data_IF_764210510001
#
_entry.id   IF_764210510001
#
_cell.length_a   1.000
_cell.length_b   1.000
_cell.length_c   1.000
_cell.angle_alpha   90.00
_cell.angle_beta   90.00
_cell.angle_gamma   90.00
#
_symmetry.space_group_name_H-M   'P 1'
#
loop_
_entity.id
_entity.type
_entity.pdbx_description
1 polymer ?
#
# COMPACT_ATOMS: atom_id res chain seq x y z
N UNK A 1 -16.20 -31.90 4.40
CA UNK A 1 -17.42 -30.74 3.52
C UNK A 1 -16.97 -29.22 4.40
N UNK A 2 -15.94 -28.61 4.12
CA UNK A 2 -16.84 -27.37 5.35
C UNK A 2 -17.68 -26.93 4.74
N UNK A 3 -18.75 -26.72 5.38
CA UNK A 3 -19.70 -25.78 5.28
C UNK A 3 -19.55 -24.19 4.90
N UNK A 4 -19.38 -23.97 3.58
CA UNK A 4 -18.85 -22.77 3.37
C UNK A 4 -20.00 -21.60 3.42
N UNK A 5 -21.18 -21.94 3.92
CA UNK A 5 -22.67 -20.99 4.32
C UNK A 5 -22.65 -20.41 5.26
N UNK A 6 -21.79 -20.90 6.43
CA UNK A 6 -21.74 -20.09 7.68
C UNK A 6 -20.52 -19.12 7.81
N UNK A 7 -19.80 -18.38 6.87
CA UNK A 7 -18.52 -17.88 7.25
C UNK A 7 -19.00 -16.13 7.36
N UNK A 8 -18.55 -15.51 8.34
CA UNK A 8 -19.14 -14.73 8.99
C UNK A 8 -18.47 -13.35 8.30
N UNK A 9 -17.79 -12.91 8.64
CA UNK A 9 -17.18 -10.97 9.05
C UNK A 9 -15.79 -11.47 7.35
N UNK A 10 -15.70 -9.72 7.19
CA UNK A 10 -14.56 -9.65 6.66
C UNK A 10 -13.57 -8.98 7.87
N UNK A 11 -12.73 -9.80 7.87
CA UNK A 11 -11.53 -9.09 8.96
C UNK A 11 -10.46 -8.33 8.09
N UNK A 12 -9.69 -7.20 9.34
CA UNK A 12 -8.24 -6.67 9.16
C UNK A 12 -7.78 -6.89 10.43
N UNK A 13 -6.73 -7.00 10.22
CA UNK A 13 -5.57 -7.40 11.28
C UNK A 13 -4.77 -6.13 10.93
N UNK A 14 -5.41 -5.14 12.23
CA UNK A 14 -4.31 -3.89 12.47
C UNK A 14 -2.81 -3.80 12.47
N UNK A 15 -2.31 -3.15 12.46
CA UNK A 15 -0.88 -2.95 12.63
C UNK A 15 -0.82 -1.32 13.09
N UNK A 16 -0.03 -1.60 14.04
CA UNK A 16 0.40 -0.53 15.04
C UNK A 16 1.37 -0.25 15.76
N UNK A 17 1.81 0.93 15.53
CA UNK A 17 3.50 1.35 16.34
C UNK A 17 2.90 2.45 17.02
N UNK A 18 3.07 2.47 18.51
CA UNK A 18 3.14 3.56 19.62
C UNK A 18 2.15 4.17 19.84
N UNK A 19 1.05 3.38 18.96
CA UNK A 19 -0.51 4.29 19.29
C UNK A 19 -1.13 5.08 17.98
N UNK A 20 0.03 4.58 17.10
CA UNK A 20 -0.54 5.10 15.59
C UNK A 20 -0.42 3.99 14.50
N UNK A 21 -1.69 3.69 14.23
CA UNK A 21 -2.16 2.84 13.28
C UNK A 21 -1.41 3.06 11.83
N UNK A 22 -0.79 1.91 11.25
CA UNK A 22 -0.29 2.55 9.88
C UNK A 22 -1.39 2.23 9.04
N UNK A 23 -0.85 3.15 8.25
CA UNK A 23 -1.99 3.80 7.00
C UNK A 23 -2.42 2.51 6.04
N UNK A 24 -1.95 1.56 6.05
CA UNK A 24 -2.02 0.42 4.81
C UNK A 24 -3.37 -0.30 5.93
N UNK A 25 -3.15 -0.10 7.23
CA UNK A 25 -4.68 -0.83 7.81
C UNK A 25 -5.82 0.01 7.75
N UNK A 26 -6.02 1.40 7.92
CA UNK A 26 -6.81 2.49 7.79
C UNK A 26 -7.90 1.91 6.15
N UNK A 27 -6.49 1.94 4.99
CA UNK A 27 -7.00 1.76 3.44
C UNK A 27 -7.87 0.53 3.66
N UNK A 28 -7.01 -0.75 4.03
CA UNK A 28 -8.06 -1.83 4.28
C UNK A 28 -9.35 -2.03 4.96
N UNK A 29 -9.33 -1.21 5.98
CA UNK A 29 -10.88 -0.93 6.34
C UNK A 29 -11.81 -0.29 5.19
N UNK A 30 -11.64 0.29 4.66
CA UNK A 30 -12.21 0.72 3.64
C UNK A 30 -12.67 -0.53 2.89
N UNK A 31 -11.67 -0.90 2.18
CA UNK A 31 -11.80 -2.25 1.37
C UNK A 31 -12.73 -3.38 2.46
N UNK A 32 -12.37 -3.22 3.07
CA UNK A 32 -12.86 -4.49 4.05
C UNK A 32 -14.53 -3.99 3.82
N UNK A 33 -15.20 -2.98 4.43
CA UNK A 33 -16.16 -2.02 4.27
C UNK A 33 -16.99 -2.92 2.85
N UNK A 34 -16.24 -2.19 1.97
CA UNK A 34 -16.45 -2.65 0.47
C UNK A 34 -17.08 -3.92 0.17
N UNK A 35 -16.66 -4.98 0.33
CA UNK A 35 -16.09 -6.35 0.48
C UNK A 35 -17.53 -6.89 1.11
N UNK A 36 -17.57 -6.04 2.50
CA UNK A 36 -19.11 -6.94 3.83
C UNK A 36 -20.24 -6.43 3.13
N UNK A 37 -20.16 -5.05 2.50
CA UNK A 37 -21.35 -4.90 2.24
C UNK A 37 -21.83 -5.96 0.79
N UNK A 38 -20.91 -6.01 0.32
CA UNK A 38 -21.16 -6.87 -1.30
C UNK A 38 -21.76 -8.56 -0.70
N UNK A 39 -21.23 -8.68 0.60
CA UNK A 39 -21.19 -9.90 1.20
C UNK A 39 -22.39 -10.20 1.89
N UNK A 40 -23.39 -8.83 2.83
CA UNK A 40 -24.24 -8.33 4.10
C UNK A 40 -23.60 -8.67 5.21
N UNK A 41 -22.18 -8.85 5.52
CA UNK A 41 -21.54 -9.61 6.60
C UNK A 41 -21.17 -7.80 7.68
N UNK A 42 -20.59 -8.27 8.56
CA UNK A 42 -19.74 -7.11 9.35
C UNK A 42 -18.15 -7.26 8.99
N UNK A 43 -17.87 -5.77 9.50
CA UNK A 43 -16.13 -5.90 9.53
C UNK A 43 -15.77 -6.17 11.07
N UNK A 44 -14.66 -6.61 11.26
CA UNK A 44 -13.97 -6.71 12.30
C UNK A 44 -12.76 -6.27 12.07
N UNK A 45 -12.08 -5.95 12.81
CA UNK A 45 -10.69 -5.07 13.09
C UNK A 45 -10.12 -5.87 14.33
N UNK A 46 -8.98 -6.38 14.26
CA UNK A 46 -8.14 -7.01 15.07
C UNK A 46 -7.13 -5.99 15.41
N UNK A 47 -6.91 -5.65 16.69
CA UNK A 47 -6.51 -4.76 17.36
C UNK A 47 -5.53 -5.40 18.59
N UNK A 48 -4.12 -4.99 18.24
CA UNK A 48 -3.31 -6.38 19.13
C UNK A 48 -2.23 -5.23 19.71
N UNK A 49 -1.86 -4.77 21.00
CA UNK A 49 -1.20 -4.04 21.97
C UNK A 49 -1.01 -4.02 23.38
N UNK A 50 -0.61 -2.69 23.67
CA UNK A 50 -0.41 -2.68 25.56
C UNK A 50 -0.70 -1.02 25.54
N UNK A 51 -1.45 -1.24 26.70
CA UNK A 51 -1.80 0.19 27.71
C UNK A 51 -2.75 1.48 26.59
N UNK A 52 -3.03 2.24 27.09
CA UNK A 52 -4.07 3.09 26.78
C UNK A 52 -3.93 3.73 25.40
N UNK A 53 -2.60 4.00 25.02
CA UNK A 53 -2.78 4.01 23.50
C UNK A 53 -3.27 3.66 22.57
N UNK A 54 -2.95 2.48 22.37
CA UNK A 54 -3.06 1.26 21.64
C UNK A 54 -4.85 1.08 22.02
N UNK A 55 -5.42 1.61 22.86
CA UNK A 55 -6.73 1.28 23.05
C UNK A 55 -7.18 2.66 22.40
N UNK A 56 -6.97 3.25 22.31
CA UNK A 56 -7.52 4.96 21.91
C UNK A 56 -7.27 4.77 20.71
N UNK A 57 -6.75 3.94 19.73
CA UNK A 57 -7.18 3.50 18.44
C UNK A 57 -8.32 2.78 18.01
N UNK A 58 -9.31 2.13 19.01
CA UNK A 58 -10.03 1.68 18.82
C UNK A 58 -11.65 2.06 17.88
N UNK A 59 -11.80 3.77 18.51
CA UNK A 59 -13.05 4.35 18.21
C UNK A 59 -12.40 5.30 16.58
N UNK A 60 -11.35 5.15 15.97
CA UNK A 60 -11.11 5.80 15.00
C UNK A 60 -11.19 4.68 13.80
N UNK A 61 -11.13 3.05 14.61
CA UNK A 61 -11.04 2.01 13.22
C UNK A 61 -12.75 2.02 13.34
N UNK A 62 -13.56 2.01 14.36
CA UNK A 62 -14.49 2.01 14.04
C UNK A 62 -15.34 3.63 13.61
N UNK A 63 -14.80 4.70 13.28
CA UNK A 63 -15.21 5.65 12.42
C UNK A 63 -14.95 5.31 10.86
N UNK A 64 -13.84 4.78 10.72
CA UNK A 64 -13.25 4.26 9.48
C UNK A 64 -13.61 2.73 8.71
N UNK A 65 -14.75 2.24 9.27
CA UNK A 65 -15.60 1.53 9.04
C UNK A 65 -15.41 0.08 9.61
N UNK A 66 -14.82 -0.33 10.59
CA UNK A 66 -15.00 -1.42 11.67
C UNK A 66 -16.54 -1.40 12.25
N UNK A 67 -17.34 -2.77 12.15
CA UNK A 67 -18.82 -2.56 13.29
C UNK A 67 -18.06 -3.49 14.50
N UNK A 68 -16.87 -4.16 14.94
CA UNK A 68 -16.42 -4.87 15.57
C UNK A 68 -15.25 -4.47 15.94
N UNK A 69 -14.51 -4.18 17.12
CA UNK A 69 -12.67 -3.92 16.95
C UNK A 69 -12.91 -4.98 18.37
N UNK A 70 -11.72 -6.10 18.29
CA UNK A 70 -11.21 -7.12 19.10
C UNK A 70 -9.64 -6.89 19.26
N UNK A 71 -10.17 -6.01 20.61
CA UNK A 71 -8.57 -5.57 21.39
C UNK A 71 -8.19 -6.38 22.32
N UNK A 72 -7.02 -6.94 21.74
CA UNK A 72 -6.06 -7.87 22.80
C UNK A 72 -5.07 -6.73 23.14
N UNK A 73 -5.36 -6.76 24.88
CA UNK A 73 -4.23 -5.89 25.43
C UNK A 73 -3.68 -6.88 26.30
N UNK A 74 -1.87 -7.20 26.34
CA UNK A 74 -1.61 -7.32 27.12
C UNK A 74 0.06 -6.55 26.94
N UNK A 75 1.18 -6.39 28.11
CA UNK A 75 2.35 -5.75 28.23
C UNK A 75 3.24 -6.60 27.35
N UNK A 76 3.42 -8.45 27.07
CA UNK A 76 3.97 -8.41 26.53
C UNK A 76 3.71 -9.04 24.80
N UNK A 77 2.75 -8.03 24.31
CA UNK A 77 2.13 -7.47 23.02
C UNK A 77 2.15 -6.00 22.98
N UNK A 78 3.16 -5.69 23.43
CA UNK A 78 2.75 -3.95 23.47
C UNK A 78 3.88 -3.89 21.79
N UNK A 79 4.73 -4.67 21.53
CA UNK A 79 5.58 -5.04 20.14
C UNK A 79 5.01 -6.15 19.29
N UNK A 80 5.27 -6.00 17.79
CA UNK A 80 5.39 -7.15 16.98
C UNK A 80 6.49 -8.43 17.56
N UNK A 81 6.05 -9.31 17.97
CA UNK A 81 6.83 -10.97 18.12
C UNK A 81 5.96 -11.74 17.39
N UNK A 82 6.81 -12.85 16.50
CA UNK A 82 6.01 -13.65 15.39
C UNK A 82 5.50 -14.27 15.99
N UNK A 83 5.33 -15.22 16.94
CA UNK A 83 4.73 -15.99 17.63
C UNK A 83 3.95 -15.89 18.36
N UNK A 84 3.97 -15.11 19.35
CA UNK A 84 2.63 -14.37 20.18
C UNK A 84 1.59 -14.07 19.00
N UNK A 85 2.26 -13.08 18.56
CA UNK A 85 1.00 -12.49 17.73
C UNK A 85 0.34 -13.70 16.45
N UNK A 86 0.84 -14.73 16.14
CA UNK A 86 0.49 -15.49 15.54
C UNK A 86 -0.26 -16.64 16.80
N UNK A 87 -0.12 -16.52 17.31
CA UNK A 87 -1.35 -17.42 18.43
C UNK A 87 -2.74 -16.65 18.32
N UNK A 88 -2.02 -15.03 19.33
CA UNK A 88 -3.59 -14.30 19.03
C UNK A 88 -4.44 -14.18 18.26
N UNK A 89 -3.86 -13.97 16.68
CA UNK A 89 -4.81 -13.68 15.55
C UNK A 89 -5.45 -15.19 15.28
N UNK A 90 -4.23 -16.19 15.16
CA UNK A 90 -5.36 -17.60 15.21
C UNK A 90 -6.43 -17.69 15.96
N UNK A 91 -5.71 -17.96 17.28
CA UNK A 91 -6.49 -18.26 18.67
C UNK A 91 -8.32 -17.39 18.24
N UNK A 92 -7.81 -15.98 17.76
CA UNK A 92 -9.14 -15.58 17.10
C UNK A 92 -9.86 -16.15 15.88
N UNK A 93 -9.35 -16.39 15.30
CA UNK A 93 -9.82 -16.95 13.84
C UNK A 93 -10.63 -17.96 14.30
N UNK A 94 -9.98 -19.12 15.26
CA UNK A 94 -10.25 -20.29 15.30
C UNK A 94 -12.19 -19.77 16.21
N UNK A 95 -12.29 -19.01 16.72
CA UNK A 95 -13.34 -18.91 17.70
C UNK A 95 -14.67 -18.04 17.31
N UNK A 96 -13.55 -17.03 15.70
CA UNK A 96 -15.18 -16.36 15.29
C UNK A 96 -14.85 -16.82 13.64
N UNK A 97 -14.13 -17.62 13.16
CA UNK A 97 -14.90 -18.12 11.48
C UNK A 97 -14.89 -17.22 11.07
N UNK A 98 -14.12 -16.05 10.72
CA UNK A 98 -14.14 -14.67 9.79
C UNK A 98 -13.98 -15.35 7.99
N UNK A 99 -14.60 -15.33 7.18
CA UNK A 99 -14.82 -15.60 6.01
C UNK A 99 -13.48 -15.17 5.13
N UNK A 100 -12.66 -13.91 5.54
CA UNK A 100 -11.87 -13.11 4.66
C UNK A 100 -11.31 -12.80 5.73
N UNK A 101 -9.80 -12.44 5.91
CA UNK A 101 -8.72 -11.86 6.55
C UNK A 101 -8.06 -11.60 5.72
N UNK A 102 -7.84 -9.77 6.36
CA UNK A 102 -7.00 -8.72 5.17
C UNK A 102 -5.68 -8.34 6.12
N UNK A 103 -4.60 -8.12 5.73
CA UNK A 103 -3.48 -7.93 6.40
C UNK A 103 -2.49 -7.01 5.58
N UNK A 104 -2.05 -6.02 5.42
CA UNK A 104 -0.93 -5.24 5.03
C UNK A 104 0.38 -5.79 4.32
N UNK A 105 0.54 -5.60 3.41
CA UNK A 105 1.90 -5.76 2.67
C UNK A 105 3.21 -5.72 3.07
N UNK A 106 3.05 -5.11 4.60
CA UNK A 106 4.38 -4.75 5.61
C UNK A 106 5.57 -6.06 5.70
N UNK A 107 6.35 -5.21 6.03
CA UNK A 107 7.38 -6.24 7.09
C UNK A 107 6.70 -7.06 7.93
N UNK A 108 5.83 -6.19 8.50
CA UNK A 108 5.31 -7.22 9.88
C UNK A 108 4.10 -8.07 9.17
N UNK A 109 3.17 -7.67 8.31
CA UNK A 109 2.13 -8.29 7.73
C UNK A 109 2.52 -9.42 6.90
N UNK A 110 3.69 -9.21 6.23
CA UNK A 110 4.34 -10.41 4.97
C UNK A 110 5.05 -11.44 6.25
N UNK A 111 5.82 -11.63 7.12
CA UNK A 111 6.04 -12.57 8.80
C UNK A 111 4.45 -12.51 9.05
N UNK A 112 3.71 -12.23 9.86
CA UNK A 112 2.28 -12.25 10.28
C UNK A 112 1.32 -13.39 9.88
N UNK A 113 1.35 -12.96 8.35
CA UNK A 113 0.03 -13.58 7.53
C UNK A 113 0.38 -15.03 6.70
N UNK A 114 1.60 -15.23 6.65
CA UNK A 114 2.05 -16.50 6.12
C UNK A 114 2.21 -17.91 7.67
N UNK A 115 2.26 -17.23 8.29
CA UNK A 115 2.70 -17.67 10.05
C UNK A 115 0.89 -17.99 10.68
N UNK A 116 -0.56 -17.19 10.15
CA UNK A 116 -1.09 -17.60 10.56
C UNK A 116 -1.92 -18.65 9.82
N UNK A 117 -1.59 -18.11 8.17
CA UNK A 117 -2.15 -19.14 7.05
C UNK A 117 -2.08 -20.46 7.07
N UNK A 118 -0.50 -20.58 7.56
CA UNK A 118 0.07 -21.66 7.98
C UNK A 118 -0.31 -22.84 9.13
N UNK A 119 -0.43 -22.15 9.86
CA UNK A 119 -1.36 -22.54 11.50
C UNK A 119 -2.73 -22.78 11.23
N UNK A 120 -3.48 -22.32 10.38
CA UNK A 120 -4.79 -22.46 9.65
C UNK A 120 -5.08 -23.92 8.94
N UNK A 121 -3.87 -23.82 8.18
CA UNK A 121 -3.80 -24.80 6.96
C UNK A 121 -4.88 -24.27 5.77
N UNK A 122 -4.67 -22.99 5.75
CA UNK A 122 -5.05 -21.90 4.27
C UNK A 122 -4.48 -21.53 3.49
N UNK A 123 -5.02 -21.16 2.06
CA UNK A 123 -4.23 -19.96 1.38
C UNK A 123 -4.04 -18.70 1.70
N UNK A 124 -2.73 -18.27 1.52
CA UNK A 124 -2.36 -16.73 1.68
C UNK A 124 -2.18 -16.48 0.18
N UNK A 125 -3.15 -15.21 -0.28
CA UNK A 125 -2.19 -14.57 -1.47
C UNK A 125 -1.48 -13.25 -1.12
N UNK A 126 -0.26 -13.40 -1.47
CA UNK A 126 0.79 -12.29 -0.64
C UNK A 126 0.95 -10.59 -1.84
N UNK A 127 0.73 -9.69 -1.49
CA UNK A 127 1.05 -8.50 -1.97
C UNK A 127 0.03 -8.12 -3.00
N UNK A 128 -1.23 -8.31 -3.18
CA UNK A 128 -2.18 -7.96 -3.67
C UNK A 128 -2.40 -6.47 -3.74
N UNK A 129 -3.33 -6.00 -5.08
CA UNK A 129 -3.21 -4.65 -5.57
C UNK A 129 -5.17 -4.30 -5.69
N UNK A 130 -5.47 -5.44 -5.56
CA UNK A 130 -6.96 -5.23 -5.78
C UNK A 130 -7.77 -6.56 -4.96
N UNK A 131 -9.01 -6.36 -4.18
CA UNK A 131 -9.77 -7.52 -4.16
C UNK A 131 -11.26 -7.32 -4.89
N UNK A 132 -11.69 -8.21 -4.75
CA UNK A 132 -13.01 -8.19 -5.33
C UNK A 132 -14.12 -9.92 -5.06
N UNK A 133 -15.40 -9.21 -5.05
CA UNK A 133 -16.14 -10.61 -4.23
C UNK A 133 -16.23 -11.19 -5.58
N UNK A 134 -16.35 -12.26 -6.52
CA UNK A 134 -17.21 -12.89 -7.21
C UNK A 134 -17.35 -14.14 -7.23
N UNK A 135 -18.24 -14.86 -8.29
CA UNK A 135 -18.45 -16.38 -8.32
C UNK A 135 -17.73 -17.21 -9.53
N UNK A 136 -17.24 -18.62 -9.32
CA UNK A 136 -16.62 -18.90 -10.04
C UNK A 136 -16.58 -20.22 -10.38
N UNK A 137 -16.70 -21.13 -11.42
CA UNK A 137 -17.30 -22.72 -11.59
C UNK A 137 -15.75 -22.91 -11.65
N UNK A 138 -15.76 -24.07 -11.10
CA UNK A 138 -14.44 -25.18 -11.03
C UNK A 138 -14.48 -26.41 -11.00
N UNK A 139 -14.45 -26.85 -12.14
CA UNK A 139 -14.68 -28.57 -12.71
C UNK A 139 -16.45 -28.85 -12.58
N UNK A 140 -16.85 -27.87 -12.65
CA UNK A 140 -18.38 -27.98 -12.83
C UNK A 140 -19.15 -28.05 -11.47
N UNK A 141 -18.16 -27.51 -10.57
CA UNK A 141 -18.76 -27.10 -9.39
C UNK A 141 -18.53 -25.80 -9.07
N UNK A 142 -20.14 -24.97 -8.77
CA UNK A 142 -20.25 -23.55 -8.42
C UNK A 142 -19.71 -23.06 -6.84
N UNK A 143 -18.99 -21.74 -6.97
CA UNK A 143 -18.28 -21.54 -5.92
C UNK A 143 -19.16 -20.03 -5.65
N UNK A 144 -19.52 -19.88 -4.91
CA UNK A 144 -20.21 -18.39 -5.05
C UNK A 144 -19.68 -17.53 -3.78
N UNK A 145 -19.64 -15.61 -4.17
CA UNK A 145 -18.69 -14.99 -2.89
C UNK A 145 -17.59 -15.37 -2.00
N UNK A 146 -16.64 -15.78 -3.92
CA UNK A 146 -14.99 -15.89 -3.25
C UNK A 146 -14.54 -14.55 -3.45
N UNK A 147 -13.37 -14.61 -2.72
CA UNK A 147 -12.69 -13.20 -2.22
C UNK A 147 -11.77 -13.97 -3.96
N UNK A 148 -11.88 -12.88 -4.84
CA UNK A 148 -10.59 -12.60 -6.07
C UNK A 148 -9.20 -11.88 -5.64
N UNK A 149 -8.45 -12.39 -5.45
CA UNK A 149 -7.20 -11.40 -4.87
C UNK A 149 -6.35 -11.36 -6.32
N UNK A 150 -6.21 -10.44 -6.68
CA UNK A 150 -5.52 -9.32 -7.77
C UNK A 150 -4.39 -9.05 -7.59
N UNK A 151 -3.34 -9.94 -7.88
CA UNK A 151 -2.19 -9.11 -7.83
C UNK A 151 -0.98 -9.31 -9.08
N UNK A 152 -0.07 -8.30 -9.96
CA UNK A 152 0.73 -8.57 -10.34
C UNK A 152 1.93 -9.74 -10.34
N UNK A 153 1.91 -10.03 -11.60
CA UNK A 153 2.69 -11.10 -11.75
C UNK A 153 4.08 -11.18 -12.68
N UNK A 154 4.73 -11.64 -12.56
CA UNK A 154 6.00 -12.03 -13.79
C UNK A 154 6.62 -10.37 -14.18
N UNK A 155 7.07 -9.58 -13.17
CA UNK A 155 7.32 -8.56 -12.91
C UNK A 155 6.73 -7.05 -13.43
N UNK A 156 4.97 -7.56 -13.36
CA UNK A 156 4.14 -6.84 -13.23
C UNK A 156 3.44 -6.54 -14.92
N UNK A 157 3.60 -7.76 -15.86
CA UNK A 157 3.26 -7.59 -17.35
C UNK A 157 2.05 -8.17 -17.06
N UNK A 158 1.80 -8.93 -15.88
CA UNK A 158 0.48 -10.41 -16.47
C UNK A 158 -0.25 -9.51 -14.82
N UNK A 159 -1.40 -9.87 -14.88
CA UNK A 159 -2.19 -9.65 -13.81
C UNK A 159 -3.25 -11.38 -13.18
N UNK A 160 -2.67 -11.66 -12.42
CA UNK A 160 -2.99 -12.79 -11.72
C UNK A 160 -4.19 -12.93 -10.74
N UNK A 161 -5.33 -12.91 -11.70
CA UNK A 161 -6.64 -13.25 -10.12
C UNK A 161 -6.19 -14.68 -9.16
N UNK A 162 -6.19 -14.77 -8.06
CA UNK A 162 -6.08 -15.91 -7.53
C UNK A 162 -7.45 -15.76 -6.50
N UNK A 163 -8.19 -17.29 -6.35
CA UNK A 163 -9.14 -17.62 -5.24
C UNK A 163 -8.88 -18.86 -4.10
N UNK A 164 -9.69 -18.67 -3.37
CA UNK A 164 -9.26 -19.99 -2.49
C UNK A 164 -10.59 -20.92 -2.38
N UNK A 165 -11.19 -21.38 -3.16
CA UNK A 165 -12.54 -21.93 -3.21
C UNK A 165 -13.09 -22.39 -1.53
N UNK A 166 -12.16 -23.67 -1.50
CA UNK A 166 -12.46 -25.14 -0.48
C UNK A 166 -12.08 -24.47 1.14
N UNK A 167 -11.25 -23.56 1.33
CA UNK A 167 -10.47 -23.16 2.47
C UNK A 167 -10.99 -21.61 2.77
N UNK A 168 -11.81 -21.63 4.06
CA UNK A 168 -11.34 -20.47 5.36
C UNK A 168 -10.41 -20.40 5.96
N UNK A 169 -10.20 -18.91 7.07
CA UNK A 169 -10.68 -17.75 6.27
C UNK A 169 -9.70 -17.77 4.15
N UNK A 170 -10.40 -16.90 3.92
CA UNK A 170 -9.81 -16.61 2.50
C UNK A 170 -8.78 -15.37 3.01
N UNK A 171 -7.31 -15.36 2.25
CA UNK A 171 -6.24 -14.80 3.11
C UNK A 171 -5.65 -13.72 2.11
N UNK A 172 -5.42 -11.98 2.36
CA UNK A 172 -4.53 -11.74 1.24
C UNK A 172 -3.68 -10.57 2.54
N UNK A 173 -2.23 -10.47 1.78
CA UNK A 173 -1.24 -9.28 2.22
C UNK A 173 -1.95 -8.36 1.06
N UNK A 174 -1.90 -6.85 1.27
CA UNK A 174 -2.61 -6.02 0.18
C UNK A 174 -1.16 -5.18 0.79
N UNK A 175 -0.79 -4.51 -1.03
CA UNK A 175 0.44 -3.26 -1.06
C UNK A 175 0.07 -2.29 -0.61
N UNK A 176 0.79 -1.74 0.23
CA UNK A 176 0.49 -0.15 0.47
C UNK A 176 0.30 0.52 0.03
N UNK A 177 -0.79 1.50 -0.17
CA UNK A 177 -1.15 2.92 -0.88
C UNK A 177 -1.75 2.42 -1.89
N UNK A 178 -2.75 1.25 -2.26
CA UNK A 178 -3.06 0.86 -3.42
C UNK A 178 -4.60 0.83 -3.13
N UNK A 179 -5.40 1.15 -1.59
CA UNK A 179 -6.62 1.22 -1.42
C UNK A 179 -6.84 2.29 -0.98
N UNK A 180 -8.25 2.72 -1.18
CA UNK A 180 -8.53 4.12 -0.88
C UNK A 180 -8.78 4.34 0.84
N UNK A 181 -8.02 5.12 1.88
CA UNK A 181 -8.25 5.23 2.73
C UNK A 181 -9.75 6.06 2.89
N UNK A 182 -11.01 5.82 3.78
CA UNK A 182 -11.91 5.98 3.85
C UNK A 182 -11.54 7.29 4.79
N UNK A 183 -12.80 8.23 4.83
CA UNK A 183 -12.70 9.25 6.00
C UNK A 183 -13.65 8.66 7.23
N UNK A 184 -13.33 9.72 8.30
CA UNK A 184 -13.55 9.19 9.17
C UNK A 184 -15.68 9.57 9.09
N UNK A 185 -15.83 8.81 9.50
CA UNK A 185 -17.69 8.92 10.45
C UNK A 185 -17.69 8.98 11.49
N UNK A 186 -17.51 10.08 12.05
CA UNK A 186 -17.78 9.90 13.67
C UNK A 186 -18.78 9.33 14.01
N UNK A 187 -19.82 9.80 13.73
CA UNK A 187 -21.26 9.02 13.85
C UNK A 187 -21.18 7.72 13.96
N UNK A 188 -20.67 7.14 13.29
CA UNK A 188 -20.36 5.19 13.44
C UNK A 188 -19.91 5.18 14.83
N UNK A 189 -21.42 3.90 15.00
CA UNK A 189 -21.24 3.24 16.02
C UNK A 189 -20.80 1.90 16.07
N UNK A 190 -19.82 1.65 16.54
CA UNK A 190 -19.19 -0.33 16.50
C UNK A 190 -18.79 -0.52 18.14
N UNK A 191 -18.35 -1.68 17.64
CA UNK A 191 -18.56 -2.48 19.34
C UNK A 191 -16.95 -2.24 19.74
N UNK A 192 -16.47 -2.16 20.82
CA UNK A 192 -15.53 -2.54 21.18
C UNK A 192 -14.86 -4.05 22.27
N UNK A 193 -14.59 -5.22 21.96
CA UNK A 193 -14.90 -6.26 22.90
C UNK A 193 -13.10 -5.93 23.17
N UNK A 194 -13.22 -6.06 24.64
CA UNK A 194 -12.01 -6.62 25.07
C UNK A 194 -11.47 -8.02 25.16
N UNK A 195 -10.64 -8.58 24.79
CA UNK A 195 -10.21 -10.22 24.26
C UNK A 195 -9.66 -10.47 25.81
N UNK A 196 -9.88 -11.09 26.26
CA UNK A 196 -9.22 -11.52 27.80
C UNK A 196 -7.43 -12.67 27.10
N UNK A 197 -6.89 -12.01 27.52
CA UNK A 197 -5.65 -12.60 27.62
C UNK A 197 -5.05 -13.83 28.91
N UNK A 198 -4.78 -14.83 28.54
CA UNK A 198 -4.52 -15.80 29.83
C UNK A 198 -2.92 -16.27 29.66
N UNK A 199 -1.94 -15.58 30.65
CA UNK A 199 -0.68 -15.83 30.56
C UNK A 199 -0.55 -17.09 31.55
N UNK A 200 -0.02 -18.37 30.48
CA UNK A 200 0.22 -19.24 31.43
C UNK A 200 1.76 -19.89 31.22
N UNK A 201 2.45 -21.07 32.12
CA UNK A 201 3.61 -21.40 31.40
C UNK A 201 3.98 -22.58 30.53
N UNK A 202 2.37 -22.61 30.39
CA UNK A 202 2.11 -24.53 29.41
C UNK A 202 0.55 -23.70 28.74
N UNK A 203 0.76 -24.59 27.73
CA UNK A 203 -0.97 -24.11 26.92
C UNK A 203 -2.24 -25.12 27.22
N UNK A 204 -2.96 -23.87 28.15
CA UNK A 204 -4.24 -24.57 28.44
C UNK A 204 -5.34 -24.18 27.52
N UNK A 205 -6.44 -24.98 27.76
CA UNK A 205 -7.67 -24.63 27.19
C UNK A 205 -7.94 -23.61 28.32
N UNK A 206 -8.90 -22.70 27.44
CA UNK A 206 -9.90 -21.75 28.12
C UNK A 206 -10.75 -21.57 27.45
N UNK A 207 -11.84 -21.00 28.25
CA UNK A 207 -13.49 -21.30 27.82
C UNK A 207 -13.68 -20.03 26.90
N UNK A 208 -12.77 -18.84 26.94
CA UNK A 208 -13.06 -17.68 25.68
C UNK A 208 -11.36 -16.90 25.87
N UNK A 209 -11.34 -16.19 24.76
CA UNK A 209 -10.08 -15.42 24.38
C UNK A 209 -8.90 -16.27 24.24
N UNK A 210 -7.78 -15.62 24.46
CA UNK A 210 -6.87 -15.71 24.19
C UNK A 210 -5.36 -16.62 24.92
N UNK A 211 -4.92 -17.38 24.75
CA UNK A 211 -3.79 -18.00 25.67
C UNK A 211 -2.46 -17.92 25.19
N UNK A 212 -1.61 -17.23 25.77
CA UNK A 212 -0.17 -17.52 25.58
C UNK A 212 0.95 -18.20 26.57
N UNK A 213 1.46 -18.72 26.21
CA UNK A 213 2.55 -19.98 26.89
C UNK A 213 3.54 -18.90 26.80
N UNK A 214 4.82 -20.17 28.14
CA UNK A 214 6.26 -19.71 27.99
C UNK A 214 7.02 -19.75 26.44
N UNK A 215 6.72 -20.80 26.05
CA UNK A 215 6.62 -21.54 24.17
C UNK A 215 6.79 -20.23 23.29
N UNK A 216 5.41 -19.07 23.29
CA UNK A 216 5.23 -18.32 22.38
C UNK A 216 6.18 -16.96 22.73
N UNK A 217 6.72 -16.97 23.29
CA UNK A 217 7.79 -16.35 23.27
C UNK A 217 9.57 -16.83 23.78
N UNK A 218 9.70 -17.14 22.92
CA UNK A 218 11.51 -17.94 22.46
C UNK A 218 12.34 -16.61 22.04
N UNK A 219 11.70 -15.60 21.83
CA UNK A 219 12.51 -14.60 21.32
C UNK A 219 12.08 -12.93 21.78
N UNK A 220 12.66 -12.54 22.29
CA UNK A 220 13.02 -11.27 23.35
C UNK A 220 13.14 -10.25 22.77
N UNK A 221 12.36 -9.25 22.35
CA UNK A 221 12.72 -7.68 22.35
C UNK A 221 14.15 -7.13 22.79
N UNK A 222 15.31 -7.00 22.47
CA UNK A 222 15.85 -6.03 23.43
C UNK A 222 16.32 -4.62 23.24
N UNK A 223 16.21 -4.44 21.77
CA UNK A 223 16.06 -3.15 21.53
C UNK A 223 15.55 -2.86 19.93
N UNK A 224 14.57 -1.67 20.06
CA UNK A 224 13.98 -1.07 19.15
C UNK A 224 14.82 0.06 18.34
N UNK A 225 15.28 0.02 16.94
CA UNK A 225 15.76 1.04 16.35
C UNK A 225 15.15 1.45 15.33
N UNK A 226 14.51 2.70 15.16
CA UNK A 226 13.86 3.46 14.42
C UNK A 226 14.45 4.26 13.56
N UNK A 227 15.10 4.38 12.15
CA UNK A 227 15.38 5.15 11.68
C UNK A 227 14.29 6.65 11.39
N UNK A 228 14.66 7.82 11.58
CA UNK A 228 13.69 8.86 11.42
C UNK A 228 13.76 8.72 9.65
N UNK A 229 12.43 8.38 9.56
CA UNK A 229 12.59 8.88 7.64
C UNK A 229 12.80 10.29 7.57
N UNK A 230 13.90 10.59 6.99
CA UNK A 230 14.79 12.16 6.70
C UNK A 230 13.54 12.68 5.47
N UNK A 231 12.99 12.42 4.29
CA UNK A 231 11.95 12.51 4.21
C UNK A 231 10.64 11.93 3.80
N UNK A 232 10.04 12.44 3.51
CA UNK A 232 7.95 12.25 3.56
C UNK A 232 7.84 12.38 2.26
N UNK A 233 7.65 11.13 1.27
CA UNK A 233 7.81 11.12 0.01
C UNK A 233 5.76 10.98 -0.26
N UNK A 234 5.63 9.90 0.80
CA UNK A 234 4.01 9.38 0.66
C UNK A 234 3.05 10.85 1.24
N UNK A 235 3.60 11.59 1.93
CA UNK A 235 2.90 12.91 1.89
C UNK A 235 2.67 14.12 0.81
N UNK A 236 3.95 13.90 -0.23
CA UNK A 236 4.24 15.06 -0.57
C UNK A 236 3.36 14.98 -1.89
N UNK A 237 2.98 16.81 -1.98
CA UNK A 237 1.95 16.91 -3.20
C UNK A 237 2.57 16.91 -4.98
N UNK A 238 3.84 17.45 -4.61
CA UNK A 238 5.17 17.38 -5.30
C UNK A 238 6.30 16.26 -5.30
N UNK A 239 6.40 15.33 -6.14
CA UNK A 239 7.94 14.83 -6.25
C UNK A 239 8.37 14.82 -7.82
N UNK A 240 10.10 15.26 -7.21
CA UNK A 240 10.41 15.36 -8.48
C UNK A 240 11.60 14.43 -7.93
N UNK A 241 11.40 13.25 -9.07
CA UNK A 241 12.46 12.33 -9.29
C UNK A 241 13.14 12.07 -10.10
N UNK A 242 14.98 11.64 -9.57
CA UNK A 242 16.13 11.78 -10.66
C UNK A 242 16.04 10.13 -10.59
N UNK A 243 16.56 9.66 -12.30
CA UNK A 243 17.20 8.36 -12.59
C UNK A 243 18.79 8.45 -12.35
N UNK A 244 18.62 7.20 -13.71
CA UNK A 244 20.43 7.01 -13.79
C UNK A 244 20.51 8.21 -14.68
N UNK A 245 19.84 8.70 -15.56
CA UNK A 245 19.72 10.00 -16.82
C UNK A 245 20.65 11.05 -16.06
N UNK A 246 20.41 11.32 -14.91
CA UNK A 246 21.16 12.48 -13.97
C UNK A 246 22.52 12.38 -14.10
N UNK A 247 23.33 11.29 -14.59
CA UNK A 247 24.62 11.08 -14.68
C UNK A 247 25.80 10.53 -13.64
N UNK A 248 25.66 11.92 -12.24
CA UNK A 248 26.12 11.66 -11.19
C UNK A 248 25.43 11.94 -9.86
N UNK A 249 25.90 11.89 -8.88
CA UNK A 249 25.56 12.31 -7.67
C UNK A 249 25.41 13.90 -7.87
N UNK A 250 26.15 14.61 -8.45
CA UNK A 250 26.25 16.32 -8.65
C UNK A 250 25.53 16.23 -9.00
N UNK A 251 24.98 16.04 -10.20
CA UNK A 251 23.51 15.72 -11.36
C UNK A 251 21.95 16.31 -10.97
N UNK A 252 21.95 15.25 -9.03
CA UNK A 252 21.08 14.90 -8.25
C UNK A 252 21.35 16.83 -7.56
N UNK A 253 21.43 17.58 -8.07
CA UNK A 253 21.86 19.11 -7.37
C UNK A 253 20.46 20.17 -8.62
N UNK A 254 20.74 19.70 -9.30
CA UNK A 254 19.97 20.29 -10.54
C UNK A 254 18.34 19.84 -9.90
N UNK A 255 18.17 18.87 -9.76
CA UNK A 255 16.83 17.90 -9.43
C UNK A 255 16.39 18.31 -7.91
N UNK A 256 16.87 18.16 -7.02
CA UNK A 256 17.30 18.98 -5.90
C UNK A 256 16.63 20.42 -5.92
N UNK A 257 17.50 21.06 -6.58
CA UNK A 257 17.10 22.65 -7.30
C UNK A 257 15.55 22.55 -7.62
N UNK A 258 15.25 22.01 -8.47
CA UNK A 258 14.01 22.01 -9.30
C UNK A 258 13.01 21.45 -8.59
N UNK A 259 13.29 20.46 -7.41
CA UNK A 259 12.39 20.02 -6.39
C UNK A 259 11.67 21.55 -5.26
N UNK A 260 12.99 21.72 -5.04
CA UNK A 260 13.18 23.46 -4.28
C UNK A 260 11.92 24.21 -4.49
N UNK A 261 12.39 24.42 -5.87
CA UNK A 261 11.74 25.56 -6.70
C UNK A 261 10.18 25.47 -6.99
N UNK A 262 9.80 24.39 -7.56
CA UNK A 262 8.64 24.01 -7.54
C UNK A 262 7.87 22.98 -5.62
N UNK A 263 8.49 23.48 -4.67
CA UNK A 263 8.07 23.03 -3.14
C UNK A 263 8.18 21.92 -3.25
N UNK A 264 8.68 21.05 -4.33
CA UNK A 264 8.50 19.35 -3.46
C UNK A 264 9.32 18.76 -3.34
N UNK A 265 9.45 17.22 -2.87
CA UNK A 265 10.12 16.42 -2.35
C UNK A 265 11.42 15.74 -3.15
N UNK A 266 12.26 15.43 -3.29
CA UNK A 266 13.38 14.40 -4.16
C UNK A 266 13.14 13.56 -4.12
N UNK A 267 12.72 13.09 -4.96
CA UNK A 267 12.46 11.08 -4.85
C UNK A 267 13.87 10.76 -6.23
N UNK A 268 13.81 9.33 -6.05
CA UNK A 268 15.09 8.91 -6.74
C UNK A 268 14.64 6.97 -7.29
N UNK A 269 14.52 6.39 -8.78
CA UNK A 269 15.06 5.43 -9.21
C UNK A 269 16.08 4.79 -8.28
N UNK A 270 15.13 3.36 -8.42
CA UNK A 270 16.88 2.24 -7.63
C UNK A 270 17.68 2.19 -8.22
N UNK A 271 17.93 2.41 -9.51
CA UNK A 271 19.44 2.41 -9.98
C UNK A 271 20.44 3.72 -9.84
N UNK A 272 19.71 4.94 -9.45
CA UNK A 272 20.51 5.90 -8.66
C UNK A 272 20.59 5.90 -7.61
N UNK A 273 19.98 5.59 -6.24
CA UNK A 273 20.06 4.45 -5.03
C UNK A 273 21.24 3.62 -4.75
N UNK A 274 21.13 2.69 -5.95
CA UNK A 274 22.37 1.47 -5.88
C UNK A 274 23.68 1.86 -6.19
N UNK A 275 23.61 3.55 -7.60
CA UNK A 275 24.90 3.93 -7.57
C UNK A 275 25.06 4.88 -6.67
N UNK A 276 24.59 4.66 -5.33
CA UNK A 276 24.82 5.64 -4.21
C UNK A 276 25.09 7.72 -4.24
N UNK A 277 24.04 8.03 -5.39
CA UNK A 277 23.88 8.82 -5.97
C UNK A 277 22.93 9.63 -4.45
N UNK A 278 22.01 8.93 -3.96
CA UNK A 278 21.12 9.42 -2.94
C UNK A 278 20.99 8.22 -1.86
N UNK A 279 20.24 8.73 -1.12
CA UNK A 279 19.85 7.74 0.47
C UNK A 279 18.44 7.08 -0.57
N UNK A 280 18.69 6.02 0.44
CA UNK A 280 17.34 4.79 -0.22
C UNK A 280 15.89 5.41 0.39
N UNK A 281 15.70 6.15 1.80
CA UNK A 281 14.68 7.12 1.82
C UNK A 281 14.14 7.83 0.95
N UNK A 282 14.56 7.99 0.10
CA UNK A 282 14.26 8.80 -1.58
C UNK A 282 13.53 7.70 -2.35
N UNK A 283 14.10 6.30 -2.19
CA UNK A 283 13.38 5.60 -3.58
C UNK A 283 12.52 5.07 -3.88
N UNK A 284 11.57 5.23 -4.88
CA UNK A 284 10.55 5.60 -5.71
C UNK A 284 10.52 4.32 -6.21
N UNK A 285 9.41 3.35 -6.16
CA UNK A 285 9.12 1.97 -6.99
C UNK A 285 8.35 1.09 -6.05
N UNK A 286 8.53 0.11 -6.59
CA UNK A 286 8.19 -1.27 -6.07
C UNK A 286 8.67 -1.72 -4.84
N UNK A 287 10.21 -1.62 -4.60
CA UNK A 287 11.09 -1.95 -3.58
C UNK A 287 11.43 -0.86 -2.71
N UNK A 288 10.65 0.28 -3.01
CA UNK A 288 10.72 1.70 -2.49
C UNK A 288 9.67 2.19 -2.26
N UNK A 289 9.18 3.77 -2.48
CA UNK A 289 8.01 4.40 -1.43
C UNK A 289 6.80 4.19 -2.85
N UNK A 290 6.26 3.64 -2.45
CA UNK A 290 5.02 4.29 -3.39
C UNK A 290 4.45 5.73 -3.30
N UNK A 291 4.29 6.31 -4.08
CA UNK A 291 3.64 7.68 -4.33
C UNK A 291 2.51 8.05 -5.18
N UNK A 292 1.79 8.93 -4.33
CA UNK A 292 0.19 8.99 -5.46
C UNK A 292 -0.12 10.93 -5.54
N UNK A 293 1.84 11.67 -6.17
CA UNK A 293 1.47 13.13 -5.84
C UNK A 293 0.88 13.57 -6.93
N UNK A 294 0.27 14.90 -6.68
CA UNK A 294 -0.50 15.92 -7.58
C UNK A 294 0.24 16.24 -8.81
N UNK A 295 1.36 16.05 -8.84
CA UNK A 295 2.24 16.13 -9.87
C UNK A 295 4.16 15.68 -9.48
N UNK A 296 3.84 14.56 -10.38
CA UNK A 296 4.91 13.72 -10.61
C UNK A 296 5.98 14.43 -11.66
N UNK A 297 7.11 14.51 -11.37
CA UNK A 297 8.55 14.85 -12.09
C UNK A 297 9.44 13.67 -12.40
N UNK A 298 9.61 12.90 -13.88
CA UNK A 298 10.20 12.11 -13.68
C UNK A 298 11.88 12.66 -14.73
N UNK A 299 12.76 12.70 -13.70
CA UNK A 299 13.65 13.44 -14.88
C UNK A 299 15.19 12.14 -15.13
N UNK A 300 15.16 11.85 -16.29
CA UNK A 300 16.60 10.59 -16.95
C UNK A 300 16.15 9.27 -16.39
N UNK A 301 14.90 8.92 -16.27
CA UNK A 301 14.43 8.08 -15.58
C UNK A 301 13.56 7.04 -16.94
N UNK A 302 14.06 5.74 -17.12
CA UNK A 302 13.59 4.91 -17.86
C UNK A 302 12.18 4.35 -18.19
N UNK A 303 11.88 4.52 -16.93
CA UNK A 303 10.39 4.02 -16.66
C UNK A 303 10.29 2.57 -16.39
N UNK A 304 11.03 1.75 -16.12
CA UNK A 304 11.25 0.07 -15.87
C UNK A 304 9.17 -0.20 -14.96
N UNK A 305 8.88 -0.99 -15.16
CA UNK A 305 7.74 -1.93 -14.65
C UNK A 305 7.90 -1.37 -13.06
N UNK A 306 9.15 -1.94 -12.36
CA UNK A 306 9.10 -1.40 -10.61
C UNK A 306 9.25 -0.12 -10.62
N UNK A 307 9.64 0.67 -10.93
CA UNK A 307 9.32 2.16 -11.02
C UNK A 307 8.39 2.50 -11.04
N UNK A 308 7.39 2.56 -12.30
CA UNK A 308 6.12 3.14 -12.39
C UNK A 308 5.18 2.43 -11.32
N UNK A 309 5.31 1.25 -10.97
CA UNK A 309 4.18 0.27 -10.08
C UNK A 309 4.15 1.68 -8.49
N UNK A 310 5.53 2.40 -8.65
CA UNK A 310 5.26 3.16 -7.16
C UNK A 310 4.83 4.66 -7.67
N UNK A 311 4.28 4.86 -8.88
CA UNK A 311 4.42 6.31 -9.34
C UNK A 311 3.02 6.72 -10.13
N UNK A 312 3.33 5.54 -11.08
CA UNK A 312 1.37 5.72 -12.00
C UNK A 312 0.44 6.57 -11.44
N UNK A 313 0.12 5.85 -10.19
CA UNK A 313 -1.14 6.86 -9.70
C UNK A 313 -0.90 8.23 -9.28
N UNK A 314 -0.10 8.80 -9.83
CA UNK A 314 0.26 10.47 -10.06
C UNK A 314 -0.90 10.70 -10.33
N UNK A 315 -1.71 11.84 -9.94
CA UNK A 315 -2.37 12.86 -10.55
C UNK A 315 -2.18 13.75 -12.47
N UNK A 316 -0.58 13.94 -11.73
CA UNK A 316 -0.03 14.33 -13.14
C UNK A 316 1.39 13.84 -13.55
N UNK A 317 1.99 13.20 -14.71
CA UNK A 317 2.96 12.93 -14.69
C UNK A 317 3.52 13.70 -15.65
N UNK A 318 4.87 14.40 -15.35
CA UNK A 318 6.13 15.12 -16.52
C UNK A 318 7.23 14.20 -16.60
N UNK A 319 7.52 13.36 -17.45
CA UNK A 319 8.96 12.75 -18.10
C UNK A 319 9.69 14.20 -19.26
N UNK A 320 10.92 13.60 -18.53
CA UNK A 320 12.41 14.26 -19.28
C UNK A 320 13.03 13.85 -19.40
N UNK A 321 13.01 13.01 -20.62
CA UNK A 321 14.04 12.00 -20.98
C UNK A 321 15.11 12.09 -22.38
N UNK A 322 16.11 12.00 -22.51
CA UNK A 322 16.49 12.14 -24.01
C UNK A 322 16.52 10.96 -25.03
N UNK A 323 16.21 9.96 -24.68
CA UNK A 323 15.91 8.54 -25.69
C UNK A 323 13.72 8.63 -25.64
N UNK A 324 13.17 8.94 -26.62
CA UNK A 324 12.14 9.48 -26.73
C UNK A 324 11.47 7.91 -27.24
N UNK A 325 12.38 6.98 -27.15
CA UNK A 325 11.58 5.83 -26.53
C UNK A 325 11.15 5.26 -25.43
N UNK A 326 11.85 6.22 -24.55
CA UNK A 326 11.82 5.53 -23.01
C UNK A 326 10.77 5.28 -22.50
N UNK A 327 9.82 3.86 -21.93
CA UNK A 327 9.12 3.37 -21.39
C UNK A 327 7.84 4.88 -20.55
N UNK A 328 8.73 5.36 -19.76
CA UNK A 328 8.48 6.43 -18.90
C UNK A 328 7.43 7.06 -19.55
N UNK A 329 7.59 7.49 -21.15
CA UNK A 329 6.72 8.37 -21.60
C UNK A 329 4.73 7.24 -21.90
N UNK A 330 5.20 6.57 -21.82
CA UNK A 330 4.09 5.49 -22.04
C UNK A 330 2.94 6.32 -21.04
N UNK A 331 3.18 6.72 -19.22
CA UNK A 331 2.55 6.64 -18.61
C UNK A 331 2.42 8.16 -18.42
N UNK A 332 3.48 9.39 -19.17
CA UNK A 332 3.58 10.09 -18.45
C UNK A 332 2.37 11.21 -19.26
N UNK A 333 1.58 12.38 -18.81
CA UNK A 333 0.97 12.98 -19.29
C UNK A 333 1.02 14.27 -20.17
N UNK A 334 2.42 14.54 -19.74
CA UNK A 334 3.92 15.69 -20.73
C UNK A 334 4.84 14.85 -20.62
N UNK A 335 5.64 14.68 -21.78
CA UNK A 335 6.76 14.31 -21.76
C UNK A 335 7.79 15.67 -22.60
N UNK A 336 8.82 15.39 -22.11
CA UNK A 336 9.91 16.44 -23.07
C UNK A 336 10.75 15.46 -23.29
N UNK A 337 11.09 15.25 -24.66
CA UNK A 337 12.43 14.56 -25.32
C UNK A 337 13.40 15.56 -25.42
N UNK A 338 14.70 15.06 -24.26
CA UNK A 338 15.85 16.30 -24.30
C UNK A 338 17.07 16.24 -23.57
N UNK A 339 17.80 16.48 -23.19
CA UNK A 339 19.23 16.59 -22.17
C UNK A 339 18.27 17.63 -20.97
N UNK A 340 18.04 16.24 -19.93
CA UNK A 340 17.49 17.36 -18.07
C UNK A 340 18.16 18.28 -17.90
N UNK A 341 19.94 17.89 -18.19
CA UNK A 341 21.06 19.68 -17.84
C UNK A 341 20.67 20.66 -18.83
N UNK A 342 19.72 21.27 -19.41
CA UNK A 342 19.26 21.99 -20.57
C UNK A 342 17.67 22.42 -20.07
N UNK A 343 16.96 21.21 -20.17
CA UNK A 343 15.73 21.33 -19.87
C UNK A 343 15.38 21.86 -18.77
N UNK A 344 16.06 21.24 -17.27
CA UNK A 344 16.03 21.45 -15.98
C UNK A 344 16.03 23.19 -15.48
N UNK A 345 16.89 23.77 -15.98
CA UNK A 345 17.66 25.30 -15.40
C UNK A 345 16.28 26.15 -16.38
N UNK A 346 15.51 25.57 -17.62
CA UNK A 346 14.93 26.54 -18.46
C UNK A 346 13.39 26.27 -17.17
N UNK A 347 12.80 25.40 -17.02
CA UNK A 347 12.13 24.85 -16.28
C UNK A 347 12.23 25.74 -15.08
N UNK A 348 13.16 25.78 -14.20
CA UNK A 348 13.57 26.30 -13.13
C UNK A 348 13.20 28.31 -13.64
N UNK A 349 13.98 28.88 -14.17
CA UNK A 349 13.53 29.82 -14.66
C UNK A 349 12.29 30.42 -14.95
N UNK A 350 11.80 29.45 -15.71
CA UNK A 350 10.47 30.10 -16.17
C UNK A 350 9.22 29.98 -15.29
N UNK A 351 9.20 28.69 -13.92
CA UNK A 351 8.73 28.92 -12.93
C UNK A 351 8.93 30.01 -12.06
N UNK A 352 10.34 30.71 -11.74
CA UNK A 352 10.20 31.91 -11.12
C UNK A 352 9.76 32.89 -11.61
N UNK A 353 10.29 33.23 -13.20
CA UNK A 353 9.39 34.13 -13.60
C UNK A 353 8.43 34.46 -13.65
N UNK A 354 7.28 33.33 -14.06
CA UNK A 354 6.09 33.37 -13.93
C UNK A 354 5.22 33.60 -12.02
N UNK A 355 6.15 32.75 -10.95
CA UNK A 355 5.76 33.50 -9.50
C UNK A 355 6.43 34.67 -9.30
N UNK A 356 7.60 35.58 -10.06
CA UNK A 356 7.19 36.99 -9.70
C UNK A 356 6.38 37.93 -10.30
N UNK A 357 5.54 37.49 -11.08
CA UNK A 357 4.32 38.07 -11.90
C UNK A 357 3.00 37.92 -11.39
N UNK A 358 2.32 38.20 -10.51
CA UNK A 358 0.96 37.69 -10.13
C UNK A 358 0.20 38.33 -10.75
N UNK A 359 -0.35 37.32 -11.93
CA UNK A 359 -1.43 37.70 -12.81
C UNK A 359 -1.99 36.43 -12.95
N UNK A 360 -3.28 36.36 -13.21
CA UNK A 360 -4.52 35.19 -12.94
C UNK A 360 -3.64 34.25 -14.22
N UNK A 361 -4.13 32.83 -14.28
CA UNK A 361 -3.87 32.15 -14.80
C UNK A 361 -4.94 32.17 -16.06
N UNK A 362 -4.12 32.06 -17.42
CA UNK A 362 -4.99 31.91 -18.69
C UNK A 362 -5.87 31.10 -18.75
N UNK A 363 -6.85 30.99 -18.28
CA UNK A 363 -7.90 30.24 -19.72
C UNK A 363 -7.53 29.13 -20.89
N UNK A 364 -8.06 27.70 -20.33
CA UNK A 364 -7.73 27.31 -21.32
C UNK A 364 -7.96 27.56 -22.97
N UNK A 365 -6.61 27.71 -23.73
CA UNK A 365 -6.74 28.53 -25.82
C UNK A 365 -6.75 27.09 -26.21
N UNK A 366 -7.95 26.88 -27.16
CA UNK A 366 -7.95 25.98 -27.92
C UNK A 366 -6.43 25.38 -29.03
N UNK A 367 -6.87 24.42 -28.64
CA UNK A 367 -5.89 23.54 -29.77
C UNK A 367 -5.80 23.89 -30.92
N UNK A 368 -4.59 24.36 -31.51
CA UNK A 368 -4.66 24.33 -33.36
C UNK A 368 -4.84 23.11 -33.83
N UNK A 369 -5.66 23.23 -35.48
CA UNK A 369 -6.14 21.70 -36.05
C UNK A 369 -4.97 21.28 -36.88
N UNK A 370 -4.66 19.66 -36.28
CA UNK A 370 -3.65 18.98 -36.82
C UNK A 370 -3.96 19.21 -38.23
N UNK A 371 -2.70 19.48 -39.37
CA UNK A 371 -2.88 19.52 -40.60
C UNK A 371 -2.61 17.80 -41.01
N UNK A 372 -3.86 17.79 -42.05
CA UNK A 372 -3.46 16.42 -42.63
C UNK A 372 -2.12 15.86 -43.71
N UNK A 373 -1.37 14.80 -43.07
CA UNK A 373 -0.66 14.47 -43.71
C UNK A 373 -0.99 13.91 -45.21
N UNK A 374 0.12 14.94 -46.21
CA UNK A 374 0.24 14.64 -47.66
C UNK A 374 -0.17 13.10 -48.32
N UNK A 375 -1.19 12.26 -48.59
CA UNK A 375 -1.08 11.51 -49.31
C UNK A 375 -0.45 11.35 -50.98
N UNK A 376 1.31 10.96 -50.70
CA UNK A 376 1.68 10.83 -52.58
C UNK A 376 1.25 9.81 -53.07
N UNK A 377 0.16 10.13 -54.35
CA UNK A 377 -0.22 8.98 -54.99
C UNK A 377 1.10 8.87 -55.87
N UNK A 378 1.73 7.21 -56.38
CA UNK A 378 2.30 7.01 -57.23
C UNK A 378 1.58 5.93 -58.08
N UNK A 379 0.69 5.98 -59.15
CA UNK A 379 0.95 5.07 -60.11
C UNK A 379 2.10 4.76 -60.83
N UNK A 380 2.51 3.53 -61.10
CA UNK A 380 2.95 2.75 -62.05
C UNK A 380 3.40 1.18 -61.96
#
# INVERSE_FOLDING_TARGET
>A
MVDTANTNDVWVVVEQHDGEAAEVSLELLGRARELADQLGVQVGAVLIGAGEAAKALAPALVARGADTVYFVAHTDLAHYLAQPYTQVVTGLIREHEPQIVLYGATTTGRDLAPRVASALRTGLTADCTDLRIGDHALKGEEFKDLLYQIRPAFGGNIIATIISPLHRPQMATVREGVMVMPEEDRRRDGRIIAVPVTRARERIAVRAGVVLSDEDFVVTLVKRVQEEKRVDLKGARIVVSGGVGVGSREGFALVEELARTVGGVVGASRAAVDAGWIDHDHQVGQTGTTVRPKLYIACGISGSVQHRAGMDQSARILAINNDPLAPIFSVAHYGVVGDLHKVIPLLIQAYKTKGAGGGAAPAPGQAAPAQPAAADGGAS
#
